data_IF_964315461001
#
_entry.id   IF_964315461001
#
_cell.length_a   1.000
_cell.length_b   1.000
_cell.length_c   1.000
_cell.angle_alpha   90.00
_cell.angle_beta   90.00
_cell.angle_gamma   90.00
#
_symmetry.space_group_name_H-M   'P 1'
#
loop_
_entity.id
_entity.type
_entity.pdbx_description
1 polymer ?
#
# COMPACT_ATOMS: atom_id res chain seq x y z
N UNK A 1 27.75 -29.25 38.71
CA UNK A 1 26.19 -29.59 37.56
C UNK A 1 26.59 -29.10 36.31
N UNK A 2 27.55 -29.90 35.22
CA UNK A 2 27.51 -29.55 33.84
C UNK A 2 26.44 -29.19 33.12
N UNK A 3 25.47 -28.40 32.98
CA UNK A 3 24.73 -28.21 31.85
C UNK A 3 24.92 -28.97 30.49
N UNK A 4 23.87 -29.90 30.18
CA UNK A 4 23.98 -30.53 29.17
C UNK A 4 23.58 -29.46 27.69
N UNK A 5 24.21 -29.36 26.62
CA UNK A 5 23.76 -28.73 25.59
C UNK A 5 22.55 -29.06 25.15
N UNK A 6 21.83 -27.85 24.84
CA UNK A 6 20.58 -28.29 24.17
C UNK A 6 20.44 -28.75 22.96
N UNK A 7 20.30 -30.03 22.29
CA UNK A 7 20.80 -30.24 20.99
C UNK A 7 19.78 -29.82 19.92
N UNK A 8 19.60 -28.08 19.71
CA UNK A 8 18.88 -27.40 18.42
C UNK A 8 18.69 -28.51 17.32
N UNK A 9 17.95 -29.69 17.22
CA UNK A 9 17.43 -29.97 15.47
C UNK A 9 17.60 -29.26 14.95
N UNK A 10 18.57 -29.57 13.90
CA UNK A 10 18.39 -28.29 12.88
C UNK A 10 16.89 -29.01 12.53
N UNK A 11 16.22 -28.15 12.07
CA UNK A 11 14.57 -28.39 11.37
C UNK A 11 14.65 -29.11 9.65
N UNK A 12 14.62 -29.86 9.38
CA UNK A 12 14.34 -30.07 8.02
C UNK A 12 14.33 -29.39 7.19
N UNK A 13 15.06 -29.67 5.87
CA UNK A 13 15.04 -28.02 4.79
C UNK A 13 13.81 -28.11 3.96
N UNK A 14 13.20 -29.29 4.42
CA UNK A 14 11.93 -29.50 3.90
C UNK A 14 10.38 -28.49 4.50
N UNK A 15 11.18 -28.41 5.63
CA UNK A 15 10.54 -27.21 7.00
C UNK A 15 10.97 -25.95 6.56
N UNK A 16 11.92 -25.38 6.08
CA UNK A 16 11.72 -24.41 5.61
C UNK A 16 11.41 -24.12 3.91
N UNK A 17 10.03 -23.70 4.30
CA UNK A 17 9.45 -23.47 2.68
C UNK A 17 9.89 -22.09 2.29
N UNK A 18 10.22 -23.13 1.24
CA UNK A 18 10.69 -22.15 -0.01
C UNK A 18 9.72 -21.19 -0.43
N UNK A 19 9.06 -20.84 0.00
CA UNK A 19 7.84 -20.17 -0.93
C UNK A 19 9.03 -19.04 -2.00
N UNK A 20 8.66 -19.77 -3.06
CA UNK A 20 9.36 -19.30 -4.55
C UNK A 20 9.25 -17.90 -4.88
N UNK A 21 7.53 -17.12 -4.17
CA UNK A 21 7.60 -15.92 -3.90
C UNK A 21 7.42 -15.30 -2.74
N UNK A 22 7.95 -14.98 -2.28
CA UNK A 22 7.70 -13.45 -0.84
C UNK A 22 6.18 -13.40 -1.10
N UNK A 23 5.30 -13.51 0.49
CA UNK A 23 3.96 -13.85 0.19
C UNK A 23 3.43 -12.08 -0.65
N UNK A 24 3.82 -11.49 -0.61
CA UNK A 24 3.63 -10.17 -1.52
C UNK A 24 4.62 -9.42 -2.36
N UNK A 25 4.46 -10.55 -3.52
CA UNK A 25 4.58 -10.01 -5.02
C UNK A 25 4.43 -8.30 -4.94
N UNK A 26 5.40 -7.35 -4.93
CA UNK A 26 6.00 -6.65 -4.84
C UNK A 26 4.33 -5.57 -4.70
N UNK A 27 3.79 -5.32 -3.22
CA UNK A 27 2.85 -4.29 -3.40
C UNK A 27 2.62 -3.16 -4.47
N UNK A 28 1.71 -3.33 -5.59
CA UNK A 28 2.18 -2.08 -6.91
C UNK A 28 0.93 -1.09 -6.56
N UNK A 29 1.02 -0.30 -5.64
CA UNK A 29 0.27 1.07 -5.54
C UNK A 29 0.14 1.54 -6.97
N UNK A 30 -1.21 1.65 -8.05
CA UNK A 30 -1.00 2.79 -8.76
C UNK A 30 -0.62 3.78 -8.77
N UNK A 31 -0.76 4.86 -7.63
CA UNK A 31 -0.50 6.01 -7.63
C UNK A 31 0.56 5.96 -6.48
N UNK A 32 2.01 7.30 -6.98
CA UNK A 32 3.26 7.58 -6.31
C UNK A 32 2.72 8.87 -5.57
N UNK A 33 3.84 9.21 -4.40
CA UNK A 33 2.88 10.10 -3.24
C UNK A 33 3.47 11.25 -4.20
N UNK A 34 3.10 12.55 -4.13
CA UNK A 34 3.28 13.59 -5.06
C UNK A 34 2.82 13.45 -5.99
N UNK A 35 2.19 12.52 -6.37
CA UNK A 35 1.61 12.48 -8.06
C UNK A 35 0.40 13.41 -7.99
N UNK A 36 0.36 14.00 -8.78
CA UNK A 36 -1.29 14.93 -9.71
C UNK A 36 -2.45 13.90 -9.59
N UNK A 37 -3.37 13.80 -9.18
CA UNK A 37 -4.61 13.36 -8.78
C UNK A 37 -5.86 14.13 -9.05
N UNK A 38 -6.98 13.64 -9.83
CA UNK A 38 -8.59 14.39 -9.41
C UNK A 38 -9.52 13.95 -9.13
N UNK A 39 -10.29 13.97 -7.74
CA UNK A 39 -10.89 13.80 -7.38
C UNK A 39 -12.70 13.34 -8.32
N UNK A 40 -13.13 12.12 -8.36
CA UNK A 40 -13.83 11.59 -9.58
C UNK A 40 -14.92 12.43 -8.97
N UNK A 41 -15.48 12.49 -7.81
CA UNK A 41 -16.87 12.85 -7.26
C UNK A 41 -17.12 14.25 -7.74
N UNK A 42 -15.95 14.95 -7.49
CA UNK A 42 -15.74 17.07 -7.26
C UNK A 42 -15.21 17.10 -8.58
N UNK A 43 -14.38 16.44 -8.91
CA UNK A 43 -13.56 17.10 -10.37
C UNK A 43 -12.20 17.77 -9.91
N UNK A 44 -12.08 18.18 -8.18
CA UNK A 44 -10.92 18.94 -7.87
C UNK A 44 -9.81 17.77 -8.09
N UNK A 45 -8.71 18.81 -8.24
CA UNK A 45 -7.45 18.62 -8.07
C UNK A 45 -6.87 18.14 -7.06
N UNK A 46 -6.01 17.04 -6.73
CA UNK A 46 -5.35 16.56 -5.40
C UNK A 46 -3.89 16.13 -5.85
N UNK A 47 -3.00 16.47 -4.76
CA UNK A 47 -1.95 15.45 -4.43
C UNK A 47 -1.99 14.16 -3.49
N UNK A 48 -1.27 13.31 -4.13
CA UNK A 48 -1.05 12.29 -3.02
C UNK A 48 -0.22 12.25 -1.93
N UNK A 49 -0.75 12.58 -0.86
CA UNK A 49 0.06 12.70 0.45
C UNK A 49 0.39 11.56 1.00
N UNK A 50 -0.47 10.61 0.67
CA UNK A 50 -0.46 9.42 1.81
C UNK A 50 -0.54 7.77 0.80
N UNK A 51 -0.10 6.86 1.11
CA UNK A 51 -0.98 5.27 0.57
C UNK A 51 -1.10 4.32 2.10
N UNK A 52 -2.16 3.59 1.67
CA UNK A 52 -2.18 2.81 2.90
C UNK A 52 -2.79 1.59 2.05
N UNK A 53 -1.90 0.45 2.86
CA UNK A 53 -2.45 -1.01 2.22
C UNK A 53 -2.77 -2.13 3.35
N UNK A 54 -4.03 -2.79 2.98
CA UNK A 54 -4.59 -3.30 3.85
C UNK A 54 -4.67 -4.84 3.01
N UNK A 55 -4.00 -5.70 3.56
CA UNK A 55 -3.73 -6.89 3.20
C UNK A 55 -5.19 -7.69 3.00
N UNK A 56 -5.45 -7.69 1.66
CA UNK A 56 -6.43 -8.47 1.14
C UNK A 56 -7.81 -7.40 0.34
N UNK A 57 -7.71 -6.15 0.93
CA UNK A 57 -8.43 -4.79 0.58
C UNK A 57 -7.87 -4.16 -0.46
N UNK A 58 -8.46 -3.17 -0.87
CA UNK A 58 -8.58 -2.05 -1.91
C UNK A 58 -7.62 -1.05 -1.64
N UNK A 59 -6.58 -0.60 -2.11
CA UNK A 59 -5.50 0.46 -2.04
C UNK A 59 -6.14 1.26 -1.34
N UNK A 60 -5.92 2.07 -0.52
CA UNK A 60 -6.52 3.18 0.28
C UNK A 60 -5.41 4.49 0.13
N UNK A 61 -5.87 5.94 -0.30
CA UNK A 61 -4.87 6.71 -0.58
C UNK A 61 -5.09 7.97 0.67
N UNK A 62 -4.12 8.96 0.77
CA UNK A 62 -4.08 10.15 1.82
C UNK A 62 -4.07 11.11 0.46
N UNK A 63 -4.81 11.85 0.37
CA UNK A 63 -4.79 13.08 -0.92
C UNK A 63 -5.19 14.69 0.40
N UNK A 64 -4.38 15.50 -0.43
CA UNK A 64 -4.61 16.94 -0.26
C UNK A 64 -5.06 17.25 -1.71
N UNK A 65 -6.02 18.36 -1.45
CA UNK A 65 -6.80 18.84 -2.51
C UNK A 65 -6.11 20.75 -2.59
N UNK A 66 -5.89 20.90 -3.68
CA UNK A 66 -4.97 21.71 -4.21
C UNK A 66 -6.20 23.36 -4.36
N UNK A 67 -5.31 24.07 -3.41
CA UNK A 67 -5.96 25.28 -3.06
C UNK A 67 -7.34 25.79 -2.56
N UNK A 68 -7.60 24.16 -1.31
CA UNK A 68 -8.53 24.03 -0.14
C UNK A 68 -7.81 23.99 0.99
N UNK A 69 -8.20 24.79 2.15
CA UNK A 69 -7.46 24.77 3.39
C UNK A 69 -8.72 23.60 4.23
N UNK A 70 -8.32 22.55 4.10
CA UNK A 70 -8.91 21.28 4.90
C UNK A 70 -7.85 20.02 4.90
N UNK A 71 -9.04 19.65 6.11
CA UNK A 71 -7.99 18.39 6.39
C UNK A 71 -7.88 16.89 5.37
N UNK A 72 -6.28 16.15 4.96
CA UNK A 72 -6.38 15.68 3.80
C UNK A 72 -7.09 14.47 4.16
N UNK A 73 -7.75 14.01 3.07
CA UNK A 73 -9.10 13.07 2.83
C UNK A 73 -8.28 11.81 2.11
N UNK A 74 -9.04 10.65 2.47
CA UNK A 74 -8.61 9.07 2.67
C UNK A 74 -9.99 8.81 1.46
N UNK A 75 -9.53 8.08 0.59
CA UNK A 75 -10.20 7.84 -0.71
C UNK A 75 -9.72 6.37 -1.11
N UNK A 76 -10.48 5.65 -1.70
CA UNK A 76 -9.80 4.66 -2.70
C UNK A 76 -9.19 4.88 -4.05
N UNK A 77 -8.54 3.97 -4.54
CA UNK A 77 -8.37 3.74 -5.90
C UNK A 77 -8.74 4.51 -7.12
N UNK A 78 -10.82 3.89 -6.98
CA UNK A 78 -11.58 4.20 -7.86
C UNK A 78 -12.22 5.51 -8.14
N UNK A 79 -12.02 5.90 -7.06
CA UNK A 79 -12.03 7.17 -6.78
C UNK A 79 -11.65 8.50 -6.89
N UNK A 80 -10.37 8.24 -7.66
CA UNK A 80 -9.33 9.01 -8.22
C UNK A 80 -8.96 8.72 -9.33
N UNK A 81 -8.26 9.38 -10.71
CA UNK A 81 -7.88 9.09 -11.77
C UNK A 81 -6.85 10.10 -11.94
N UNK A 82 -5.94 9.66 -12.91
CA UNK A 82 -4.68 10.38 -13.58
C UNK A 82 -5.21 12.10 -14.41
N UNK A 83 -6.22 11.81 -14.48
CA UNK A 83 -6.47 12.62 -15.82
C UNK A 83 -7.83 13.43 -15.82
N UNK A 84 -8.15 14.48 -15.81
CA UNK A 84 -9.30 15.57 -15.68
C UNK A 84 -10.06 15.36 -17.23
N UNK A 85 -9.61 14.64 -17.95
CA UNK A 85 -10.51 14.31 -19.07
C UNK A 85 -11.22 13.04 -19.67
N UNK A 86 -12.04 12.39 -18.61
CA UNK A 86 -13.25 11.78 -18.68
C UNK A 86 -14.55 13.20 -18.06
N UNK A 87 -14.92 13.62 -18.74
CA UNK A 87 -16.19 14.20 -18.74
C UNK A 87 -17.11 13.35 -19.18
#
# INVERSE_FOLDING_TARGET
MLATPIDRTALSRSLIGRRRCPINPEYQFEYEIGQVVVLECTGETAVIAGRIQIMGCVDEYIVEVVGAKCDPLRVMDFQISRDAARS
#
